data_IF_482393928274
#
_entry.id   IF_482393928274
#
_cell.length_a   1.000
_cell.length_b   1.000
_cell.length_c   1.000
_cell.angle_alpha   90.00
_cell.angle_beta   90.00
_cell.angle_gamma   90.00
#
_symmetry.space_group_name_H-M   'P 1'
#
loop_
_entity.id
_entity.type
_entity.pdbx_description
1 polymer ?
#
# COMPACT_ATOMS: atom_id res chain seq x y z
N UNK A 1 6.37 15.77 6.99
CA UNK A 1 6.89 16.18 5.98
C UNK A 1 6.46 15.86 4.79
N UNK A 2 6.35 17.34 4.10
CA UNK A 2 5.42 16.97 2.84
C UNK A 2 5.77 15.88 1.55
N UNK A 3 4.83 14.98 1.56
CA UNK A 3 5.12 13.71 0.56
C UNK A 3 5.50 14.08 -0.48
N UNK A 4 6.63 13.24 -1.21
CA UNK A 4 6.85 13.18 -2.67
C UNK A 4 6.42 12.48 -3.50
N UNK A 5 6.02 13.18 -4.58
CA UNK A 5 5.82 12.65 -5.68
C UNK A 5 6.50 11.52 -6.45
N UNK A 6 6.03 10.09 -7.15
CA UNK A 6 6.86 9.26 -7.34
C UNK A 6 6.38 8.63 -8.91
N UNK A 7 7.01 8.45 -9.73
CA UNK A 7 7.05 7.76 -10.46
C UNK A 7 6.79 6.28 -10.60
N UNK A 8 5.50 5.47 -11.28
CA UNK A 8 4.75 4.18 -10.59
C UNK A 8 4.70 3.57 -11.99
N UNK A 9 5.80 2.65 -12.54
CA UNK A 9 5.45 1.54 -13.72
C UNK A 9 4.90 0.43 -13.21
N UNK A 10 3.73 -0.39 -13.98
CA UNK A 10 3.50 -1.45 -13.69
C UNK A 10 3.86 -2.16 -14.98
N UNK A 11 3.69 -3.35 -15.05
CA UNK A 11 3.90 -4.50 -15.90
C UNK A 11 3.62 -5.82 -16.05
N UNK A 12 2.99 -6.41 -16.73
CA UNK A 12 2.48 -7.80 -16.91
C UNK A 12 3.46 -8.61 -17.02
N UNK A 13 3.72 -9.58 -16.48
CA UNK A 13 5.21 -10.87 -16.66
C UNK A 13 4.27 -11.81 -16.03
N UNK A 14 4.84 -13.09 -17.18
CA UNK A 14 4.89 -14.57 -17.27
C UNK A 14 5.64 -14.63 -15.89
N UNK A 15 5.68 -16.00 -15.59
CA UNK A 15 6.30 -16.86 -14.71
C UNK A 15 7.68 -16.63 -14.95
N UNK A 16 7.60 -17.21 -16.60
CA UNK A 16 9.20 -17.38 -17.12
C UNK A 16 9.73 -16.28 -16.85
N UNK A 17 9.40 -14.98 -17.11
CA UNK A 17 9.96 -13.85 -17.47
C UNK A 17 10.56 -13.30 -16.03
N UNK A 18 9.22 -13.99 -15.11
CA UNK A 18 9.58 -13.75 -13.11
C UNK A 18 10.77 -14.08 -12.67
N UNK A 19 10.99 -15.39 -13.15
CA UNK A 19 12.17 -16.19 -12.40
C UNK A 19 13.64 -15.17 -13.26
N UNK A 20 13.29 -15.11 -14.77
CA UNK A 20 14.32 -14.81 -15.46
C UNK A 20 15.11 -13.24 -14.81
N UNK A 21 14.04 -12.09 -14.18
CA UNK A 21 13.94 -11.45 -13.75
C UNK A 21 14.42 -11.22 -12.49
N UNK A 22 14.06 -12.00 -11.95
CA UNK A 22 14.37 -12.17 -10.24
C UNK A 22 16.19 -12.67 -10.26
N UNK A 23 16.38 -13.62 -11.19
CA UNK A 23 18.11 -14.12 -11.37
C UNK A 23 19.13 -12.66 -11.56
N UNK A 24 18.52 -11.95 -12.52
CA UNK A 24 18.83 -10.67 -12.94
C UNK A 24 19.20 -9.59 -11.77
N UNK A 25 17.87 -9.37 -11.45
CA UNK A 25 17.70 -8.44 -10.01
C UNK A 25 18.70 -8.49 -8.90
N UNK A 26 18.65 -10.05 -8.75
CA UNK A 26 19.77 -10.20 -7.02
C UNK A 26 20.82 -10.27 -7.46
N UNK A 27 21.43 -10.42 -8.95
CA UNK A 27 23.35 -10.38 -9.39
C UNK A 27 23.51 -8.26 -9.27
N UNK A 28 22.37 -7.79 -9.58
CA UNK A 28 22.52 -6.16 -9.41
C UNK A 28 22.21 -5.47 -8.60
N UNK A 29 21.52 -5.84 -7.48
CA UNK A 29 20.60 -5.10 -6.51
C UNK A 29 20.68 -5.95 -5.22
N UNK A 30 20.31 -4.82 -3.99
CA UNK A 30 20.32 -5.25 -2.83
C UNK A 30 19.08 -5.80 -2.44
N UNK A 31 18.17 -6.74 -2.01
CA UNK A 31 17.23 -7.18 -1.05
C UNK A 31 16.56 -5.88 -0.27
N UNK A 32 15.48 -5.52 -0.33
CA UNK A 32 15.02 -5.03 1.06
C UNK A 32 15.17 -5.34 2.53
N UNK A 33 15.68 -4.34 2.83
CA UNK A 33 16.07 -4.79 4.56
C UNK A 33 14.63 -5.39 5.16
N UNK A 34 13.26 -5.21 5.06
CA UNK A 34 12.49 -5.79 5.43
C UNK A 34 11.93 -7.09 4.54
N UNK A 35 12.71 -7.98 4.04
CA UNK A 35 12.66 -8.98 3.14
C UNK A 35 13.01 -10.39 3.88
N UNK A 36 12.32 -10.99 4.19
CA UNK A 36 12.54 -12.45 5.35
C UNK A 36 13.79 -12.87 4.80
N UNK A 37 14.68 -12.80 5.72
CA UNK A 37 16.45 -13.60 5.42
C UNK A 37 16.19 -15.28 4.27
N UNK A 38 14.89 -15.48 5.14
CA UNK A 38 15.64 -17.24 3.95
C UNK A 38 15.06 -17.17 2.83
N UNK A 39 14.13 -16.17 2.78
CA UNK A 39 13.46 -16.50 1.17
C UNK A 39 13.30 -15.18 0.55
N UNK A 40 13.95 -13.96 1.03
CA UNK A 40 14.07 -12.38 0.21
C UNK A 40 13.41 -11.70 -0.11
N UNK A 41 11.55 -12.87 0.30
CA UNK A 41 10.58 -11.88 0.09
C UNK A 41 9.61 -11.65 1.96
N UNK A 42 8.10 -10.87 1.13
CA UNK A 42 7.78 -10.86 2.50
C UNK A 42 6.56 -10.71 2.19
N UNK A 43 5.31 -11.19 2.89
CA UNK A 43 3.95 -11.40 2.56
C UNK A 43 3.26 -9.75 2.97
N UNK A 44 2.20 -9.54 2.19
CA UNK A 44 1.58 -7.99 2.46
C UNK A 44 0.25 -8.43 2.15
N UNK A 45 -0.39 -8.18 3.33
CA UNK A 45 -1.70 -8.41 3.55
C UNK A 45 -2.03 -6.90 3.50
N UNK A 46 -3.52 -6.46 2.61
CA UNK A 46 -4.03 -5.29 2.58
C UNK A 46 -5.37 -5.36 2.98
N UNK A 47 -6.02 -4.35 3.48
CA UNK A 47 -7.58 -3.89 4.01
C UNK A 47 -7.65 -2.81 3.48
N UNK A 48 -8.39 -3.11 2.24
CA UNK A 48 -8.90 -1.37 1.39
C UNK A 48 -10.19 -0.97 1.94
N UNK A 49 -10.53 0.25 1.59
CA UNK A 49 -11.46 0.90 2.47
C UNK A 49 -12.48 1.71 1.02
N UNK A 50 -13.50 1.21 0.99
CA UNK A 50 -14.50 1.83 0.00
C UNK A 50 -15.71 2.67 0.48
N UNK A 51 -16.59 3.38 0.01
CA UNK A 51 -18.25 3.86 0.06
C UNK A 51 -18.98 3.22 -0.33
N UNK A 52 -20.28 3.39 -0.20
CA UNK A 52 -21.36 2.20 -0.06
C UNK A 52 -21.53 1.70 -1.90
N UNK A 53 -20.84 2.78 -2.79
CA UNK A 53 -21.30 3.17 -4.12
C UNK A 53 -19.98 2.14 -5.00
N UNK A 54 -18.67 1.76 -4.11
CA UNK A 54 -17.98 0.71 -4.51
C UNK A 54 -17.23 2.28 -5.58
N UNK A 55 -16.76 3.52 -5.26
CA UNK A 55 -16.35 4.81 -5.97
C UNK A 55 -14.81 4.47 -6.61
N UNK A 56 -14.49 3.96 -5.09
CA UNK A 56 -12.80 3.65 -5.51
C UNK A 56 -12.84 2.67 -6.96
N UNK A 57 -13.09 2.09 -6.82
CA UNK A 57 -13.40 0.82 -7.89
C UNK A 57 -13.99 1.27 -9.10
N UNK A 58 -15.31 2.13 -9.33
CA UNK A 58 -15.54 2.59 -10.06
C UNK A 58 -14.51 3.47 -11.14
N UNK A 59 -14.46 4.47 -10.49
CA UNK A 59 -13.11 5.21 -11.13
C UNK A 59 -11.91 4.23 -11.52
N UNK A 60 -10.93 3.30 -10.84
CA UNK A 60 -10.07 2.79 -11.59
C UNK A 60 -10.90 2.19 -12.40
N UNK A 61 -12.14 1.13 -12.59
CA UNK A 61 -12.11 0.65 -13.69
C UNK A 61 -12.71 1.47 -15.30
N UNK A 62 -13.00 3.18 -14.97
CA UNK A 62 -13.27 3.70 -15.62
C UNK A 62 -11.93 4.82 -16.23
N UNK A 63 -10.82 4.33 -15.43
CA UNK A 63 -9.41 4.83 -15.60
C UNK A 63 -9.13 5.86 -15.14
N UNK A 64 -9.86 6.73 -14.43
CA UNK A 64 -9.99 8.24 -14.31
C UNK A 64 -8.36 8.23 -13.70
N UNK A 65 -7.77 9.42 -13.85
CA UNK A 65 -6.63 10.26 -13.54
C UNK A 65 -6.31 10.67 -12.16
N UNK A 66 -7.25 11.21 -11.46
CA UNK A 66 -7.21 11.34 -10.26
C UNK A 66 -8.06 10.35 -9.32
N UNK A 67 -7.49 9.89 -8.09
CA UNK A 67 -7.58 8.45 -7.67
C UNK A 67 -7.20 8.45 -6.23
N UNK A 68 -7.81 7.84 -5.22
CA UNK A 68 -7.65 7.92 -4.03
C UNK A 68 -7.79 6.67 -3.35
N UNK A 69 -6.51 5.81 -2.51
CA UNK A 69 -7.33 5.04 -2.13
C UNK A 69 -6.66 4.86 -0.73
N UNK A 70 -7.78 4.41 0.60
CA UNK A 70 -7.10 4.41 1.59
C UNK A 70 -6.94 3.06 1.74
N UNK A 71 -6.20 2.46 2.92
CA UNK A 71 -5.92 1.08 3.18
C UNK A 71 -5.40 0.93 4.53
N UNK A 72 -5.49 -0.19 5.14
CA UNK A 72 -4.52 -0.71 6.16
C UNK A 72 -3.96 -1.94 5.40
N UNK A 73 -3.03 -1.72 6.27
CA UNK A 73 -1.32 -3.08 5.88
C UNK A 73 -0.75 -3.46 7.08
N UNK A 74 -0.37 -4.83 6.58
CA UNK A 74 0.34 -5.69 7.96
C UNK A 74 1.41 -6.18 6.95
N UNK A 75 2.19 -6.56 7.27
CA UNK A 75 3.51 -7.63 6.96
C UNK A 75 4.07 -9.05 7.78
N UNK A 76 3.83 -9.75 6.92
CA UNK A 76 4.30 -11.30 7.13
C UNK A 76 3.66 -12.14 8.50
N UNK A 77 2.02 -11.74 8.00
CA UNK A 77 0.71 -11.89 9.24
C UNK A 77 1.31 -11.45 10.27
N UNK A 78 1.94 -10.75 10.52
CA UNK A 78 2.10 -10.12 12.22
C UNK A 78 1.44 -8.70 11.92
N UNK A 79 1.08 -8.34 13.56
CA UNK A 79 0.36 -7.02 13.71
C UNK A 79 1.57 -5.72 14.24
N UNK A 80 2.78 -6.49 14.75
CA UNK A 80 3.79 -5.63 14.96
C UNK A 80 4.06 -3.90 14.66
N UNK A 81 3.35 -4.34 13.40
CA UNK A 81 3.92 -3.02 12.20
C UNK A 81 2.02 -2.74 11.51
N UNK A 82 1.17 -1.61 12.12
CA UNK A 82 -0.23 -1.80 11.59
C UNK A 82 -0.06 -0.14 10.56
N UNK A 83 0.19 -0.51 9.37
CA UNK A 83 -0.02 1.05 8.69
C UNK A 83 -1.26 1.42 8.36
N UNK A 84 -1.44 2.41 8.58
CA UNK A 84 -2.85 3.31 7.74
C UNK A 84 -2.07 3.87 6.45
N UNK A 85 -2.52 3.69 5.13
CA UNK A 85 -2.12 4.27 3.98
C UNK A 85 -3.05 5.15 3.72
N UNK A 86 -2.79 6.21 2.86
CA UNK A 86 -3.81 7.01 1.70
C UNK A 86 -2.73 6.89 0.27
N UNK A 87 -3.02 6.84 -0.48
CA UNK A 87 -2.36 6.62 -1.75
C UNK A 87 -3.44 7.62 -2.77
N UNK A 88 -2.51 8.97 -3.20
CA UNK A 88 -3.53 9.73 -4.19
C UNK A 88 -2.73 9.18 -5.77
N UNK A 89 -2.91 8.95 -6.81
CA UNK A 89 -2.89 9.39 -8.21
C UNK A 89 -3.78 10.24 -8.56
N UNK A 90 -2.71 11.09 -9.17
CA UNK A 90 -3.10 12.48 -10.07
C UNK A 90 -2.02 12.39 -11.41
N UNK A 91 -2.41 12.07 -12.54
CA UNK A 91 -1.99 11.34 -13.86
C UNK A 91 -0.97 10.01 -13.67
N UNK A 92 0.16 10.46 -14.16
CA UNK A 92 0.83 9.45 -13.68
C UNK A 92 1.82 9.37 -12.34
N UNK A 93 1.73 10.43 -11.71
CA UNK A 93 2.58 10.59 -10.16
C UNK A 93 1.53 10.08 -9.27
N UNK A 94 2.24 9.32 -8.21
CA UNK A 94 1.84 8.88 -6.86
C UNK A 94 2.37 9.33 -5.94
N UNK A 95 0.90 9.94 -4.92
CA UNK A 95 1.62 10.72 -3.67
C UNK A 95 1.14 9.61 -2.27
N UNK A 96 1.73 8.67 -1.61
CA UNK A 96 1.76 8.20 -0.27
C UNK A 96 1.77 9.21 1.22
N UNK A 97 0.64 9.18 1.73
CA UNK A 97 0.86 8.86 3.04
C UNK A 97 1.04 7.89 3.66
N UNK A 98 1.72 7.82 4.86
CA UNK A 98 1.47 6.67 5.74
C UNK A 98 1.27 7.18 7.48
N UNK A 99 1.08 6.46 8.17
CA UNK A 99 1.08 5.97 9.54
C UNK A 99 0.81 4.87 10.34
N UNK A 100 1.31 4.36 11.41
CA UNK A 100 1.25 3.70 12.28
C UNK A 100 0.08 3.86 12.97
N UNK A 101 -0.91 2.66 13.34
CA UNK A 101 -1.80 2.65 13.70
C UNK A 101 -1.05 1.24 15.64
N UNK A 102 -1.67 1.61 16.50
CA UNK A 102 -1.89 0.91 17.11
C UNK A 102 -2.80 -0.49 17.03
N UNK A 103 -2.94 -1.72 18.06
CA UNK A 103 -4.11 -2.08 17.45
C UNK A 103 -5.36 -2.08 17.74
N UNK A 104 -5.38 -1.49 19.10
CA UNK A 104 -6.72 -0.82 19.71
C UNK A 104 -7.17 0.18 18.83
N UNK A 105 -6.55 0.99 18.11
CA UNK A 105 -6.91 2.33 16.87
C UNK A 105 -7.35 1.25 15.89
N UNK A 106 -6.70 0.18 15.26
CA UNK A 106 -7.13 -0.88 14.04
C UNK A 106 -8.33 -1.15 14.30
N UNK A 107 -9.08 -1.54 16.01
CA UNK A 107 -10.56 -2.20 16.49
C UNK A 107 -11.37 -0.92 16.41
N UNK A 108 -10.90 0.47 16.66
CA UNK A 108 -11.42 1.55 16.83
C UNK A 108 -11.95 1.39 15.57
N UNK A 109 -10.81 1.58 14.28
CA UNK A 109 -11.28 2.04 12.85
C UNK A 109 -12.27 0.84 12.43
N UNK A 110 -11.98 -0.08 12.40
CA UNK A 110 -12.77 -1.44 11.85
C UNK A 110 -14.40 -1.24 12.75
N UNK A 111 -14.70 -0.08 13.81
CA UNK A 111 -16.01 -0.07 14.56
C UNK A 111 -16.35 0.86 13.72
N UNK A 112 -15.84 1.96 13.02
CA UNK A 112 -15.89 3.15 12.29
C UNK A 112 -15.80 4.29 13.19
N UNK A 113 -15.14 4.25 14.25
CA UNK A 113 -14.48 5.61 15.15
C UNK A 113 -13.04 5.56 14.60
N UNK A 114 -13.12 6.95 14.18
CA UNK A 114 -11.78 7.90 13.62
C UNK A 114 -11.42 8.68 14.09
N UNK A 115 -11.95 9.30 14.91
CA UNK A 115 -11.20 10.10 15.75
C UNK A 115 -9.82 10.76 16.21
N UNK A 116 -9.37 9.40 16.74
CA UNK A 116 -8.08 9.36 17.13
C UNK A 116 -7.17 9.89 15.96
N UNK A 117 -7.54 9.98 14.77
CA UNK A 117 -6.69 10.33 13.33
C UNK A 117 -6.72 11.73 13.61
N UNK A 118 -7.74 12.59 13.81
CA UNK A 118 -7.14 13.84 14.25
C UNK A 118 -6.27 14.32 15.23
N UNK A 119 -5.83 13.17 15.95
CA UNK A 119 -4.23 13.62 16.47
C UNK A 119 -3.35 12.99 16.32
N UNK A 120 -3.08 12.50 14.75
CA UNK A 120 -2.33 12.31 14.08
C UNK A 120 -0.98 12.98 12.96
N UNK A 121 -0.29 13.45 13.85
CA UNK A 121 0.79 14.30 13.19
C UNK A 121 0.95 14.25 11.60
N UNK A 122 1.81 12.64 11.08
CA UNK A 122 1.96 12.41 10.29
C UNK A 122 1.34 12.18 8.90
N UNK A 123 0.12 11.78 8.81
CA UNK A 123 -1.09 11.62 7.76
C UNK A 123 -1.94 13.17 7.69
N UNK A 124 -2.42 13.64 6.62
CA UNK A 124 -3.40 14.43 6.65
C UNK A 124 -4.48 14.18 6.97
N UNK A 125 -4.29 13.82 8.66
CA UNK A 125 -5.34 12.95 9.36
C UNK A 125 -6.97 13.82 8.96
N UNK A 126 -7.04 14.87 9.38
CA UNK A 126 -7.95 15.61 8.94
C UNK A 126 -8.58 15.32 7.52
N UNK A 127 -8.05 14.91 6.39
CA UNK A 127 -8.33 14.43 5.42
C UNK A 127 -9.08 13.23 5.07
N UNK A 128 -8.23 11.98 5.88
CA UNK A 128 -8.68 10.72 5.81
C UNK A 128 -10.00 11.01 7.05
N UNK A 129 -10.30 11.71 8.32
CA UNK A 129 -11.33 11.58 8.97
C UNK A 129 -12.45 12.41 8.51
N UNK A 130 -12.17 13.56 7.22
CA UNK A 130 -13.10 13.29 6.95
C UNK A 130 -14.30 12.95 5.80
N UNK A 131 -12.95 11.88 4.64
CA UNK A 131 -13.05 11.35 4.20
C UNK A 131 -13.89 10.21 4.58
N UNK A 132 -13.49 9.43 5.58
CA UNK A 132 -14.14 8.22 6.55
C UNK A 132 -15.81 8.68 6.48
N UNK A 133 -15.89 9.92 7.40
CA UNK A 133 -17.33 10.19 7.82
C UNK A 133 -18.17 10.64 6.89
N UNK A 134 -17.60 11.48 5.37
CA UNK A 134 -18.33 12.24 5.04
C UNK A 134 -18.75 11.49 3.79
N UNK A 135 -17.82 10.22 2.93
CA UNK A 135 -18.03 9.37 2.09
C UNK A 135 -18.51 8.03 2.61
N UNK A 136 -18.59 7.49 3.83
CA UNK A 136 -18.98 6.54 4.79
C UNK A 136 -18.06 5.32 4.12
N UNK A 137 -16.76 5.41 4.42
CA UNK A 137 -15.90 4.16 4.15
C UNK A 137 -15.40 3.08 5.15
N UNK A 138 -16.09 2.45 4.60
CA UNK A 138 -16.05 0.66 4.92
C UNK A 138 -15.04 -0.04 4.65
N UNK A 139 -14.17 -0.81 5.78
CA UNK A 139 -13.42 -2.07 5.09
C UNK A 139 -14.55 -2.74 4.25
N UNK A 140 -13.95 -2.94 2.96
CA UNK A 140 -14.50 -3.97 1.52
C UNK A 140 -13.74 -4.74 1.25
N UNK A 141 -12.46 -5.16 1.08
CA UNK A 141 -11.48 -5.74 0.47
C UNK A 141 -10.55 -6.25 1.34
N UNK A 142 -10.15 -7.39 1.70
CA UNK A 142 -9.01 -8.25 2.23
C UNK A 142 -7.80 -8.35 0.13
N UNK A 143 -6.60 -8.20 0.70
CA UNK A 143 -5.60 -8.50 -0.62
C UNK A 143 -4.42 -8.88 -0.18
N UNK A 144 -4.24 -10.22 -0.32
CA UNK A 144 -2.46 -10.94 0.15
C UNK A 144 -2.38 -11.07 -1.35
N UNK A 145 -0.35 -10.94 -1.06
CA UNK A 145 0.31 -10.97 -2.01
C UNK A 145 1.82 -11.03 -1.53
N UNK A 146 2.34 -11.79 -2.21
CA UNK A 146 3.95 -11.92 -1.91
C UNK A 146 4.60 -11.06 -2.94
N UNK A 147 5.76 -10.53 -2.11
CA UNK A 147 6.67 -9.22 -2.83
C UNK A 147 8.01 -9.97 -2.10
N UNK A 148 9.21 -9.22 -3.40
CA UNK A 148 10.25 -9.05 -3.66
C UNK A 148 10.48 -8.13 -3.61
N UNK A 149 11.32 -7.15 -2.89
CA UNK A 149 11.53 -6.14 -2.94
C UNK A 149 13.14 -5.94 -3.27
N UNK A 150 13.61 -5.30 -4.51
CA UNK A 150 15.06 -4.67 -4.91
C UNK A 150 15.21 -3.16 -4.81
N UNK A 151 16.22 -2.72 -4.19
CA UNK A 151 16.79 -1.80 -4.08
C UNK A 151 18.21 -1.44 -4.97
N UNK A 152 17.95 -0.22 -5.06
CA UNK A 152 19.30 -0.16 -6.15
C UNK A 152 20.08 0.83 -5.22
N UNK A 153 21.56 0.30 -5.00
CA UNK A 153 22.44 1.15 -3.73
C UNK A 153 22.66 2.55 -4.08
N UNK A 154 22.56 2.93 -4.66
CA UNK A 154 22.62 4.22 -6.06
C UNK A 154 21.51 5.63 -6.06
N UNK A 155 20.84 4.77 -6.49
CA UNK A 155 19.44 5.61 -6.83
C UNK A 155 18.06 4.75 -6.19
N UNK A 156 17.78 6.16 -5.46
CA UNK A 156 16.09 5.97 -4.69
C UNK A 156 15.32 5.19 -5.96
N UNK A 157 15.15 4.30 -6.28
CA UNK A 157 14.42 3.17 -7.00
C UNK A 157 14.05 2.11 -6.54
N UNK A 158 13.17 1.40 -7.07
CA UNK A 158 12.52 0.46 -6.25
C UNK A 158 12.04 -0.85 -6.97
N UNK A 159 12.10 -1.72 -7.58
CA UNK A 159 11.94 -2.64 -8.06
C UNK A 159 11.40 -3.89 -7.47
N UNK A 160 10.01 -3.95 -7.49
CA UNK A 160 9.17 -4.93 -6.93
C UNK A 160 8.47 -6.20 -8.02
N UNK A 161 8.97 -7.55 -7.54
CA UNK A 161 8.10 -8.70 -8.35
C UNK A 161 7.34 -8.91 -7.48
N UNK A 162 6.13 -9.19 -7.76
CA UNK A 162 4.96 -9.13 -6.93
C UNK A 162 3.86 -10.60 -7.81
N UNK A 163 3.90 -11.81 -6.55
CA UNK A 163 3.10 -12.75 -7.00
C UNK A 163 1.73 -12.68 -6.15
N UNK A 164 0.56 -12.46 -6.86
CA UNK A 164 -0.49 -12.92 -5.85
C UNK A 164 -0.89 -14.40 -5.15
N UNK A 165 -1.43 -14.19 -4.43
CA UNK A 165 -1.51 -15.40 -3.25
C UNK A 165 -2.63 -15.79 -3.65
N UNK A 166 -2.80 -17.02 -4.43
CA UNK A 166 -4.29 -17.83 -4.82
C UNK A 166 -4.99 -17.97 -3.27
#
# INVERSE_FOLDING_TARGET
MAGKFRHELKFYINTATYYVLRHRLSALLSLDENAREETGDYHIRSLYFDDREDSNLVTKIAGEDSREKLRVRIYNMEDSVIRLERKIKKDQYILKHSCGLTRKEFELLMEGECSFLLQKDKLPAGAVYFSMKNKGLRPVKVVDYVREAYVHPIAVSYTHLTLPTT
#
